data_IF_582947028935
#
_entry.id   IF_582947028935
#
_cell.length_a   1.000
_cell.length_b   1.000
_cell.length_c   1.000
_cell.angle_alpha   90.00
_cell.angle_beta   90.00
_cell.angle_gamma   90.00
#
_symmetry.space_group_name_H-M   'P 1'
#
loop_
_entity.id
_entity.type
_entity.pdbx_description
1 polymer ?
#
# COMPACT_ATOMS: atom_id res chain seq x y z
N UNK A 1 20.81 -7.76 33.61
CA UNK A 1 20.20 -8.02 32.26
C UNK A 1 19.95 -6.32 31.58
N UNK A 2 20.55 -6.11 31.20
CA UNK A 2 19.92 -4.28 30.20
C UNK A 2 18.64 -4.69 29.10
N UNK A 3 17.51 -4.35 29.85
CA UNK A 3 16.61 -4.57 29.31
C UNK A 3 16.83 -3.48 27.85
N UNK A 4 17.22 -3.65 26.83
CA UNK A 4 17.39 -2.77 25.94
C UNK A 4 15.85 -2.57 25.73
N UNK A 5 15.78 -1.43 25.94
CA UNK A 5 13.84 -1.11 25.14
C UNK A 5 13.68 -1.57 23.79
N UNK A 6 12.48 -1.75 23.61
CA UNK A 6 12.12 -2.05 21.88
C UNK A 6 12.80 -0.85 21.04
N UNK A 7 13.70 -1.52 19.92
CA UNK A 7 14.23 -0.32 19.15
C UNK A 7 12.72 -0.09 18.69
N UNK A 8 13.15 1.62 17.70
CA UNK A 8 12.09 2.49 17.26
C UNK A 8 11.60 2.07 15.74
N UNK A 9 12.42 0.81 15.32
CA UNK A 9 11.55 0.03 14.67
C UNK A 9 10.90 -0.81 15.28
N UNK A 10 10.96 -1.96 16.07
CA UNK A 10 9.74 -2.41 16.96
C UNK A 10 8.75 -1.48 17.41
N UNK A 11 8.97 -0.38 17.79
CA UNK A 11 8.12 0.82 18.16
C UNK A 11 6.88 0.66 17.15
N UNK A 12 7.20 0.99 15.87
CA UNK A 12 7.31 1.72 14.63
C UNK A 12 5.78 0.43 13.89
N UNK A 13 6.52 -0.89 14.42
CA UNK A 13 5.67 -2.45 13.84
C UNK A 13 4.44 -2.48 15.47
N UNK A 14 4.93 -2.16 16.24
CA UNK A 14 3.54 -2.60 17.79
C UNK A 14 2.76 -1.18 17.83
N UNK A 15 3.16 -0.12 16.99
CA UNK A 15 1.84 1.40 16.89
C UNK A 15 1.34 0.59 15.69
N UNK A 16 1.45 0.36 15.08
CA UNK A 16 0.87 0.42 13.87
C UNK A 16 -0.25 -0.91 13.84
N UNK A 17 0.00 -2.53 14.89
CA UNK A 17 -0.55 -3.21 14.94
C UNK A 17 -1.35 -3.76 15.98
N UNK A 18 -1.45 -2.48 17.29
CA UNK A 18 -1.48 -1.85 18.47
C UNK A 18 -2.81 -0.90 18.09
N UNK A 19 -2.79 -0.51 16.46
CA UNK A 19 -3.03 0.73 16.77
C UNK A 19 -3.48 2.23 17.46
N UNK A 20 -2.21 2.14 18.07
CA UNK A 20 -1.48 3.39 18.73
C UNK A 20 -1.11 4.46 18.27
N UNK A 21 -1.59 5.69 17.65
CA UNK A 21 -1.00 6.53 16.66
C UNK A 21 -0.48 7.56 17.15
N UNK A 22 -0.86 7.66 18.55
CA UNK A 22 0.44 8.71 19.39
C UNK A 22 1.38 8.01 19.70
N UNK A 23 1.92 6.68 19.68
CA UNK A 23 3.21 6.48 19.93
C UNK A 23 3.96 6.42 18.30
N UNK A 24 3.26 5.59 17.35
CA UNK A 24 3.32 6.00 16.26
C UNK A 24 4.07 7.34 15.51
N UNK A 25 2.94 8.54 16.16
CA UNK A 25 3.87 9.84 15.94
C UNK A 25 4.55 10.28 16.56
N UNK A 26 4.79 9.99 17.88
CA UNK A 26 6.13 9.94 18.89
C UNK A 26 7.17 9.66 18.19
N UNK A 27 7.33 8.21 17.61
CA UNK A 27 8.62 7.83 16.87
C UNK A 27 8.90 8.10 15.73
N UNK A 28 7.74 8.65 15.09
CA UNK A 28 8.15 9.70 13.45
C UNK A 28 8.93 10.78 13.77
N UNK A 29 8.34 11.51 14.80
CA UNK A 29 9.18 12.96 15.41
C UNK A 29 10.57 12.67 15.69
N UNK A 30 10.90 11.41 15.86
CA UNK A 30 12.40 11.28 16.65
C UNK A 30 13.46 11.35 14.84
N UNK A 31 13.99 11.90 14.89
CA UNK A 31 14.38 12.18 13.37
C UNK A 31 15.64 11.02 13.31
N UNK A 32 15.96 10.34 12.70
CA UNK A 32 16.97 9.53 11.85
C UNK A 32 17.00 8.15 13.35
N UNK A 33 16.48 7.84 13.50
CA UNK A 33 16.02 6.71 14.91
C UNK A 33 15.54 5.64 14.33
N UNK A 34 14.74 5.84 13.41
CA UNK A 34 14.25 4.24 12.66
C UNK A 34 14.05 4.71 10.98
N UNK A 35 13.72 3.30 10.48
CA UNK A 35 13.39 3.07 9.11
C UNK A 35 11.81 2.75 9.04
N UNK A 36 11.36 3.61 7.77
CA UNK A 36 9.61 3.55 7.87
C UNK A 36 9.03 1.91 6.77
N UNK A 37 10.42 1.63 6.37
CA UNK A 37 9.96 0.31 5.54
C UNK A 37 10.92 -0.92 6.65
N UNK A 38 10.86 -0.50 7.64
CA UNK A 38 11.55 -1.71 8.40
C UNK A 38 10.29 -3.34 8.46
N UNK A 39 11.03 -3.90 8.48
CA UNK A 39 10.70 -5.39 8.85
C UNK A 39 10.52 -6.27 9.87
N UNK A 40 9.40 -6.96 10.43
CA UNK A 40 10.12 -8.17 11.66
C UNK A 40 10.48 -9.44 10.53
N UNK A 41 10.40 -10.24 11.54
CA UNK A 41 11.12 -12.10 11.13
C UNK A 41 9.82 -12.30 10.10
N UNK A 42 8.79 -12.02 9.88
CA UNK A 42 8.11 -12.28 8.73
C UNK A 42 7.83 -11.54 7.45
N UNK A 43 8.83 -10.48 7.60
CA UNK A 43 9.28 -9.55 5.90
C UNK A 43 8.08 -8.16 6.30
N UNK A 44 7.20 -8.52 7.39
CA UNK A 44 5.86 -7.62 7.46
C UNK A 44 6.61 -6.08 8.03
N UNK A 45 5.85 -5.33 6.95
CA UNK A 45 5.96 -3.71 7.46
C UNK A 45 4.94 -3.18 8.37
N UNK A 46 5.45 -1.62 8.33
CA UNK A 46 4.48 -1.07 9.47
C UNK A 46 3.29 -0.96 8.21
N UNK A 47 3.05 -0.88 7.10
CA UNK A 47 1.95 -0.83 6.42
C UNK A 47 1.77 -2.18 6.34
N UNK A 48 1.83 -3.05 6.07
CA UNK A 48 0.86 -4.50 6.72
C UNK A 48 0.47 -4.85 7.97
N UNK A 49 0.85 -4.56 8.75
CA UNK A 49 0.26 -4.32 10.22
C UNK A 49 -1.21 -3.35 10.61
N UNK A 50 -0.82 -2.16 9.96
CA UNK A 50 -2.04 -1.32 9.89
C UNK A 50 -3.13 -1.38 9.37
N UNK A 51 -2.58 -2.46 7.68
CA UNK A 51 -3.96 -2.73 6.60
C UNK A 51 -4.42 -3.95 7.27
N UNK A 52 -3.41 -5.08 8.31
CA UNK A 52 -4.12 -6.50 8.52
C UNK A 52 -4.88 -6.20 10.03
N UNK A 53 -4.54 -5.13 10.55
CA UNK A 53 -5.60 -4.46 12.25
C UNK A 53 -6.30 -3.72 11.87
N UNK A 54 -6.67 -3.32 10.54
CA UNK A 54 -7.62 -2.01 10.70
C UNK A 54 -7.26 -0.80 11.24
N UNK A 55 -6.10 -0.64 11.31
CA UNK A 55 -4.91 0.42 12.56
C UNK A 55 -5.36 2.17 11.26
N UNK A 56 -6.84 2.33 10.75
CA UNK A 56 -6.76 3.59 10.00
C UNK A 56 -6.08 4.70 10.68
N UNK A 57 -6.15 5.27 11.28
CA UNK A 57 -5.47 6.43 11.71
C UNK A 57 -3.49 6.30 11.98
N UNK A 58 -3.17 5.22 12.22
CA UNK A 58 -1.92 4.70 11.99
C UNK A 58 -1.23 5.01 10.79
N UNK A 59 -2.50 4.48 9.30
CA UNK A 59 -2.25 4.29 8.03
C UNK A 59 -1.78 5.70 7.26
N UNK A 60 -3.34 6.15 7.76
CA UNK A 60 -2.84 7.78 7.38
C UNK A 60 -1.61 8.52 8.02
N UNK A 61 -1.46 8.40 9.18
CA UNK A 61 -0.41 8.57 9.39
C UNK A 61 1.12 8.46 8.47
N UNK A 62 1.01 7.04 8.61
CA UNK A 62 2.69 6.60 7.73
C UNK A 62 2.52 6.94 6.66
N UNK A 63 1.04 7.41 5.74
CA UNK A 63 1.45 8.02 4.35
C UNK A 63 0.94 9.20 4.13
N UNK A 64 0.92 9.88 5.12
CA UNK A 64 0.97 11.64 5.14
C UNK A 64 2.13 12.57 6.19
N UNK A 65 2.36 11.31 6.71
CA UNK A 65 3.37 12.21 7.90
C UNK A 65 5.38 12.69 7.34
N UNK A 66 5.53 14.11 7.13
CA UNK A 66 6.81 14.28 6.82
C UNK A 66 7.30 13.41 6.76
N UNK A 67 7.86 12.94 7.96
CA UNK A 67 9.23 11.55 8.19
C UNK A 67 9.41 10.55 7.29
N UNK A 68 7.96 10.30 6.86
CA UNK A 68 7.32 8.77 6.20
C UNK A 68 7.68 8.92 4.64
N UNK A 69 8.81 9.81 4.56
CA UNK A 69 9.02 9.54 2.69
C UNK A 69 10.19 8.54 2.19
N UNK A 70 9.88 8.11 1.33
CA UNK A 70 10.06 6.71 0.90
C UNK A 70 9.39 5.49 1.46
N UNK A 71 8.27 5.13 1.87
CA UNK A 71 6.94 4.58 2.14
C UNK A 71 7.34 3.55 1.21
N UNK A 72 7.25 2.08 1.21
CA UNK A 72 6.96 1.37 0.07
C UNK A 72 5.72 0.83 -0.09
N UNK A 73 4.54 0.99 -0.42
CA UNK A 73 3.80 0.49 -0.84
C UNK A 73 3.11 -0.56 -0.84
N UNK A 74 4.33 -1.07 -1.84
CA UNK A 74 3.75 -2.62 -2.48
C UNK A 74 4.80 -3.20 -2.42
N UNK A 75 5.36 -2.91 -0.99
CA UNK A 75 6.10 -4.14 0.09
C UNK A 75 5.25 -4.98 0.09
N UNK A 76 6.47 -6.37 0.07
CA UNK A 76 6.06 -7.79 -0.11
C UNK A 76 6.43 -8.41 1.27
N UNK A 77 5.97 -9.04 1.67
CA UNK A 77 6.03 -9.78 3.12
C UNK A 77 7.02 -11.42 2.78
N UNK A 78 7.45 -11.73 3.54
CA UNK A 78 7.73 -13.29 3.44
C UNK A 78 7.37 -14.44 3.79
N UNK A 79 6.48 -14.36 4.53
CA UNK A 79 5.48 -15.15 4.63
C UNK A 79 4.06 -15.91 3.17
N UNK A 80 3.74 -14.85 2.51
CA UNK A 80 2.99 -15.66 1.60
C UNK A 80 3.15 -14.40 0.30
N UNK A 81 4.53 -13.46 0.76
CA UNK A 81 5.01 -12.86 -0.58
C UNK A 81 3.47 -11.97 -0.97
N UNK A 82 2.88 -11.17 0.32
CA UNK A 82 1.51 -10.70 -0.04
C UNK A 82 2.09 -8.87 0.16
N UNK A 83 1.45 -8.23 -0.51
CA UNK A 83 1.65 -6.74 -0.01
C UNK A 83 0.16 -6.74 0.84
N UNK A 84 0.58 -5.19 1.93
CA UNK A 84 -0.62 -4.10 2.35
C UNK A 84 -1.99 -4.45 2.07
N UNK A 85 -1.84 -4.27 0.63
CA UNK A 85 -3.38 -4.77 0.26
C UNK A 85 -3.89 -5.55 0.49
N UNK A 86 -3.25 -7.14 0.32
CA UNK A 86 -3.37 -8.48 0.45
C UNK A 86 -3.61 -8.47 2.40
N UNK A 87 -3.27 -7.72 2.41
CA UNK A 87 -3.51 -7.86 4.27
C UNK A 87 -4.97 -6.78 4.65
N UNK A 88 -5.06 -6.00 3.76
CA UNK A 88 -6.46 -5.10 4.19
C UNK A 88 -7.59 -5.77 4.12
N UNK A 89 -7.47 -6.29 2.95
CA UNK A 89 -8.94 -6.99 2.51
C UNK A 89 -9.01 -8.61 3.19
N UNK A 90 -8.36 -8.72 4.06
CA UNK A 90 -8.34 -9.90 5.12
C UNK A 90 -8.77 -9.41 6.44
N UNK A 91 -8.84 -8.20 6.72
CA UNK A 91 -9.61 -7.44 7.78
C UNK A 91 -10.83 -7.58 7.89
N UNK A 92 -11.93 -8.60 8.54
CA UNK A 92 -13.19 -8.78 8.29
C UNK A 92 -14.00 -8.15 9.61
N UNK A 93 -13.58 -7.38 10.77
CA UNK A 93 -13.95 -7.22 12.06
C UNK A 93 -15.09 -5.68 11.55
N UNK A 94 -14.60 -4.86 10.79
CA UNK A 94 -15.12 -3.58 10.26
C UNK A 94 -14.85 -3.39 8.45
N UNK A 95 -16.23 -3.50 7.99
CA UNK A 95 -16.30 -3.53 6.59
C UNK A 95 -16.00 -2.14 6.08
N UNK A 96 -16.22 -1.43 6.98
CA UNK A 96 -16.50 0.41 6.51
C UNK A 96 -14.83 0.64 6.90
N UNK A 97 -14.14 -0.23 8.16
CA UNK A 97 -12.63 0.13 7.70
C UNK A 97 -11.88 -0.11 6.99
N UNK A 98 -12.23 -1.37 6.59
CA UNK A 98 -11.80 -2.30 5.51
C UNK A 98 -11.58 -1.46 3.90
N UNK A 99 -12.88 -1.19 3.84
CA UNK A 99 -12.73 -0.12 2.50
C UNK A 99 -11.76 1.13 2.58
N UNK A 100 -11.79 1.86 3.67
CA UNK A 100 -11.62 3.06 3.91
C UNK A 100 -9.77 2.89 4.08
N UNK A 101 -8.96 1.40 4.45
CA UNK A 101 -7.76 1.24 4.23
C UNK A 101 -7.57 0.98 2.80
N UNK A 102 -8.31 0.32 2.07
CA UNK A 102 -8.36 -0.28 0.86
C UNK A 102 -8.20 0.95 -0.50
N UNK A 103 -8.82 2.04 -0.04
CA UNK A 103 -9.14 3.60 -0.53
C UNK A 103 -8.21 4.03 -0.39
N UNK A 104 -7.71 4.16 0.55
CA UNK A 104 -6.01 5.47 1.18
C UNK A 104 -5.13 4.41 0.24
N UNK A 105 -4.99 3.37 0.41
CA UNK A 105 -3.71 2.06 -0.19
C UNK A 105 -3.72 2.25 -1.50
N UNK A 106 -5.06 2.48 -1.99
CA UNK A 106 -4.92 2.57 -3.71
C UNK A 106 -5.14 4.08 -4.21
N UNK A 107 -5.15 5.13 -3.56
CA UNK A 107 -5.00 6.14 -3.44
C UNK A 107 -3.37 6.66 -3.55
N UNK A 108 -2.64 5.96 -2.25
CA UNK A 108 -1.43 6.31 -2.27
C UNK A 108 -0.16 5.63 -3.27
N UNK A 109 -1.03 4.55 -4.13
CA UNK A 109 -0.65 3.88 -5.45
C UNK A 109 -0.44 2.77 -4.83
N UNK A 110 -1.07 2.19 -4.30
CA UNK A 110 -0.48 0.26 -4.22
C UNK A 110 -1.31 -0.19 -5.53
N UNK A 111 -0.62 -1.62 -6.03
CA UNK A 111 -1.26 -2.08 -7.35
C UNK A 111 -2.03 -3.32 -6.91
N UNK A 112 -3.01 -3.00 -7.40
CA UNK A 112 -4.20 -4.39 -7.30
C UNK A 112 -3.61 -5.53 -7.77
N UNK A 113 -3.07 -5.16 -8.72
CA UNK A 113 -2.62 -6.29 -9.83
C UNK A 113 -1.36 -7.14 -9.45
N UNK A 114 -1.18 -7.20 -8.21
CA UNK A 114 -0.07 -8.24 -7.62
C UNK A 114 -0.69 -8.96 -7.25
N UNK A 115 0.11 -10.62 -7.30
CA UNK A 115 0.15 -11.92 -6.90
C UNK A 115 0.95 -12.08 -5.70
N UNK A 116 0.47 -12.48 -4.80
CA UNK A 116 0.74 -13.42 -3.79
C UNK A 116 1.92 -14.51 -4.16
N UNK A 117 2.10 -15.46 -3.34
CA UNK A 117 2.97 -16.79 -3.39
C UNK A 117 1.83 -17.75 -4.00
N UNK A 118 0.76 -17.59 -3.54
CA UNK A 118 -0.56 -18.50 -4.29
C UNK A 118 -1.04 -18.10 -5.80
N UNK A 119 -0.76 -17.56 -6.29
CA UNK A 119 -0.90 -16.12 -7.79
C UNK A 119 -2.52 -15.42 -7.39
N UNK A 120 -2.04 -15.70 -6.51
CA UNK A 120 -3.76 -14.77 -5.87
C UNK A 120 -3.37 -13.23 -5.63
N UNK A 121 -4.41 -12.33 -6.54
CA UNK A 121 -4.67 -10.89 -6.19
C UNK A 121 -5.22 -10.75 -4.78
N UNK A 122 -5.41 -9.20 -4.49
CA UNK A 122 -5.96 -8.67 -3.34
C UNK A 122 -7.55 -9.21 -3.48
N UNK A 123 -7.96 -8.94 -4.55
CA UNK A 123 -9.99 -8.90 -4.86
C UNK A 123 -10.06 -10.61 -4.60
N UNK A 124 -8.80 -11.64 -5.01
CA UNK A 124 -9.08 -12.95 -5.13
C UNK A 124 -9.58 -13.33 -2.92
N UNK A 125 -9.11 -12.84 -2.41
CA UNK A 125 -8.68 -13.41 -1.15
C UNK A 125 -10.02 -11.96 -0.21
N UNK A 126 -10.70 -11.27 -0.52
CA UNK A 126 -12.16 -10.80 -0.37
C UNK A 126 -13.23 -11.99 0.17
N UNK A 127 -12.89 -11.44 1.50
CA UNK A 127 -14.47 -12.62 1.55
C UNK A 127 -15.80 -12.27 1.29
N UNK A 128 -16.83 -13.52 0.89
CA UNK A 128 -17.99 -13.32 0.02
C UNK A 128 -18.66 -12.72 0.26
N UNK A 129 -18.76 -11.94 2.02
CA UNK A 129 -19.70 -11.07 1.71
C UNK A 129 -19.33 -9.68 1.65
N UNK A 130 -18.11 -9.83 1.08
CA UNK A 130 -17.32 -7.85 0.78
C UNK A 130 -17.75 -7.58 -0.44
N UNK A 131 -18.56 -7.76 -1.66
CA UNK A 131 -18.97 -7.71 -2.55
C UNK A 131 -18.51 -6.25 -3.49
N UNK A 132 -18.53 -5.22 -2.08
CA UNK A 132 -18.51 -4.02 -2.98
C UNK A 132 -17.36 -3.39 -2.79
N UNK A 133 -16.51 -4.17 -1.96
CA UNK A 133 -15.01 -4.10 -1.74
C UNK A 133 -14.20 -4.73 -2.95
N UNK A 134 -14.92 -5.80 -2.64
CA UNK A 134 -14.17 -6.97 -4.42
C UNK A 134 -14.28 -6.28 -5.53
N UNK A 135 -15.26 -5.65 -5.96
CA UNK A 135 -15.66 -4.54 -6.96
C UNK A 135 -15.02 -3.39 -7.25
N UNK A 136 -14.55 -2.48 -6.50
CA UNK A 136 -13.82 -1.44 -6.48
C UNK A 136 -12.29 -1.91 -6.41
N UNK A 137 -11.92 -3.07 -5.60
CA UNK A 137 -10.21 -3.69 -6.38
C UNK A 137 -10.22 -4.09 -7.89
N UNK A 138 -11.19 -4.55 -8.11
CA UNK A 138 -11.49 -5.10 -9.64
C UNK A 138 -11.20 -3.83 -10.55
N UNK A 139 -12.44 -2.79 -10.10
CA UNK A 139 -12.24 -1.79 -10.81
C UNK A 139 -10.82 -0.93 -10.55
N UNK A 140 -10.19 -0.52 -9.60
CA UNK A 140 -9.01 -0.11 -9.17
C UNK A 140 -7.70 -0.56 -10.55
N UNK A 141 -7.91 -2.57 -10.77
CA UNK A 141 -7.01 -2.87 -11.23
C UNK A 141 -7.29 -2.46 -13.21
N UNK A 142 -8.78 -2.12 -13.38
CA UNK A 142 -9.28 -1.57 -14.39
C UNK A 142 -8.77 -0.27 -14.90
N UNK A 143 -9.14 0.57 -14.15
CA UNK A 143 -8.40 1.92 -14.45
C UNK A 143 -6.95 2.16 -14.77
N UNK A 144 -5.93 1.18 -13.78
CA UNK A 144 -4.64 1.02 -13.82
C UNK A 144 -3.81 0.39 -15.29
N UNK A 145 -5.04 -0.33 -15.85
CA UNK A 145 -4.71 -1.16 -16.79
C UNK A 145 -4.93 -0.09 -18.14
N UNK A 146 -6.12 0.89 -17.67
CA UNK A 146 -6.67 2.04 -19.03
C UNK A 146 -5.82 3.15 -19.69
N UNK A 147 -4.77 3.60 -18.21
CA UNK A 147 -3.87 4.56 -18.35
C UNK A 147 -2.66 4.15 -19.05
N UNK A 148 -2.85 2.82 -19.06
CA UNK A 148 -1.44 2.33 -19.88
C UNK A 148 -1.62 2.41 -21.67
N UNK A 149 -2.73 2.21 -22.00
CA UNK A 149 -3.31 2.18 -22.78
C UNK A 149 -3.50 3.20 -24.32
N UNK A 150 -3.46 4.32 -23.56
CA UNK A 150 -3.61 5.82 -24.12
C UNK A 150 -2.27 6.07 -24.62
N UNK A 151 -1.60 5.85 -24.21
CA UNK A 151 -0.15 6.44 -24.66
C UNK A 151 0.47 6.20 -26.29
N UNK A 152 -0.05 5.32 -26.40
CA UNK A 152 0.80 4.32 -28.17
C UNK A 152 -0.20 4.96 -29.15
N UNK A 153 -0.21 6.24 -29.05
CA UNK A 153 -1.08 6.51 -30.07
C UNK A 153 -0.90 7.83 -30.96
N UNK A 154 0.28 8.79 -30.66
CA UNK A 154 1.07 9.84 -30.65
C UNK A 154 1.91 10.00 -31.54
N UNK A 155 2.52 9.40 -32.41
CA UNK A 155 3.47 9.65 -33.33
C UNK A 155 3.38 8.28 -34.40
N UNK A 156 2.84 8.81 -35.67
CA UNK A 156 4.05 9.69 -36.56
C UNK A 156 3.25 10.37 -38.07
N UNK A 157 3.82 11.28 -38.52
CA UNK A 157 3.37 11.92 -39.93
C UNK A 157 2.33 12.65 -39.91
N UNK A 158 2.87 14.09 -40.43
CA UNK A 158 3.15 14.28 -41.74
C UNK A 158 3.35 15.80 -41.31
N UNK A 159 5.42 15.48 -42.21
CA UNK A 159 6.46 16.48 -42.43
C UNK A 159 6.63 15.92 -43.37
N UNK A 160 5.62 16.03 -44.68
CA UNK A 160 6.67 15.88 -46.06
C UNK A 160 6.58 17.66 -46.42
N UNK A 161 8.03 18.59 -46.48
CA UNK A 161 8.20 19.78 -46.71
C UNK A 161 8.33 19.49 -48.85
N UNK A 162 7.80 20.40 -49.51
CA UNK A 162 8.26 20.60 -50.60
C UNK A 162 8.49 19.91 -51.74
N UNK A 163 7.45 20.52 -52.70
CA UNK A 163 7.90 20.87 -53.95
C UNK A 163 7.62 22.03 -54.89
N UNK A 164 8.90 22.58 -55.63
CA UNK A 164 7.94 23.72 -56.29
C UNK A 164 7.50 23.71 -57.48
N UNK A 165 6.82 24.97 -57.57
CA UNK A 165 6.13 25.23 -59.52
C UNK A 165 6.40 26.52 -59.88
N UNK A 166 7.72 26.89 -60.95
CA UNK A 166 7.55 28.08 -61.84
C UNK A 166 6.71 28.92 -61.47
#
# INVERSE_FOLDING_TARGET
MSTEGASNNELLLAACKQDQDDMLTDVLDQPGTFDINCTDALGNTPLHYAAQCGSLDCLKILLTHDNAQGLNINSRNRTENGTPLHKAVAYTDDPSVAFAIVELLLEAGADPALRNKLGQKPAQLVAPDFNELKDHLEKAELASKVDRSEIAGLDDSDSSDGEVSD
#
